data_IF_763147026011
#
_entry.id   IF_763147026011
#
_cell.length_a   1.000
_cell.length_b   1.000
_cell.length_c   1.000
_cell.angle_alpha   90.00
_cell.angle_beta   90.00
_cell.angle_gamma   90.00
#
_symmetry.space_group_name_H-M   'P 1'
#
loop_
_entity.id
_entity.type
_entity.pdbx_description
1 polymer ?
#
# COMPACT_ATOMS: atom_id res chain seq x y z
N UNK A 1 -20.63 -0.41 -4.15
CA UNK A 1 -19.74 0.68 -3.35
C UNK A 1 -19.56 -0.39 -2.13
N UNK A 2 -17.68 -0.67 -2.09
CA UNK A 2 -17.22 -1.81 -1.19
C UNK A 2 -16.19 -1.60 -0.60
N UNK A 3 -15.30 -3.09 -0.22
CA UNK A 3 -13.73 -2.71 0.27
C UNK A 3 -13.17 -3.48 -1.36
N UNK A 4 -12.11 -2.77 -1.88
CA UNK A 4 -10.91 -3.25 -2.74
C UNK A 4 -11.03 -4.58 -2.46
N UNK A 5 -10.68 -5.94 -3.32
CA UNK A 5 -9.75 -6.71 -3.51
C UNK A 5 -8.86 -6.79 -3.52
N UNK A 6 -7.83 -7.65 -3.58
CA UNK A 6 -6.62 -7.84 -3.95
C UNK A 6 -6.49 -7.62 -5.50
N UNK A 7 -7.18 -8.11 -6.50
CA UNK A 7 -7.05 -8.12 -7.63
C UNK A 7 -7.22 -6.39 -8.57
N UNK A 8 -8.45 -5.94 -7.18
CA UNK A 8 -8.84 -4.77 -7.49
C UNK A 8 -7.51 -3.26 -7.18
N UNK A 9 -7.32 -3.82 -6.21
CA UNK A 9 -6.14 -3.00 -5.84
C UNK A 9 -4.36 -3.14 -6.50
N UNK A 10 -4.33 -4.60 -6.95
CA UNK A 10 -3.13 -4.71 -7.66
C UNK A 10 -3.59 -3.77 -9.37
N UNK A 11 -4.83 -3.66 -9.89
CA UNK A 11 -4.99 -2.99 -11.03
C UNK A 11 -5.08 -1.56 -10.65
N UNK A 12 -5.30 -1.15 -10.04
CA UNK A 12 -5.48 0.66 -9.13
C UNK A 12 -3.83 0.95 -9.17
N UNK A 13 -2.60 -0.02 -8.64
CA UNK A 13 -1.36 0.09 -9.20
C UNK A 13 -1.28 0.28 -10.58
N UNK A 14 -1.57 -0.90 -11.44
CA UNK A 14 -0.99 -0.82 -12.46
C UNK A 14 -1.23 0.27 -13.35
N UNK A 15 -2.69 1.08 -13.17
CA UNK A 15 -3.41 2.02 -13.94
C UNK A 15 -2.60 3.42 -12.66
N UNK A 16 -1.85 3.05 -11.83
CA UNK A 16 -0.68 4.40 -11.55
C UNK A 16 -1.66 5.32 -10.52
N UNK A 17 -2.68 5.09 -10.28
CA UNK A 17 -3.73 5.50 -9.26
C UNK A 17 -3.48 5.29 -8.13
N UNK A 18 -2.84 3.92 -7.51
CA UNK A 18 -2.03 3.86 -6.46
C UNK A 18 -0.49 3.84 -6.73
N UNK A 19 0.13 4.53 -6.03
CA UNK A 19 1.85 4.91 -6.19
C UNK A 19 2.34 4.38 -5.08
N UNK A 20 3.34 3.55 -5.71
CA UNK A 20 4.47 2.41 -4.58
C UNK A 20 5.66 3.00 -5.31
N UNK A 21 6.19 3.22 -3.78
CA UNK A 21 8.19 3.61 -4.41
C UNK A 21 8.82 2.01 -4.99
N UNK A 22 8.50 0.98 -4.55
CA UNK A 22 8.83 0.14 -5.41
C UNK A 22 7.94 -1.05 -5.38
N UNK A 23 7.60 -2.09 -6.28
CA UNK A 23 6.92 -3.48 -6.44
C UNK A 23 6.39 -3.89 -5.35
N UNK A 24 5.24 -4.19 -4.86
CA UNK A 24 4.79 -4.76 -3.88
C UNK A 24 5.05 -6.07 -3.21
N UNK A 25 5.53 -6.44 -2.34
CA UNK A 25 6.40 -7.47 -1.70
C UNK A 25 5.26 -9.05 -2.13
N UNK A 26 5.92 -10.26 -1.72
CA UNK A 26 4.94 -11.29 -2.32
C UNK A 26 3.78 -11.32 -1.39
N UNK A 27 3.37 -10.96 -0.19
CA UNK A 27 2.36 -10.81 0.58
C UNK A 27 2.04 -9.80 0.94
N UNK A 28 2.69 -8.59 0.27
CA UNK A 28 2.07 -7.48 0.64
C UNK A 28 0.99 -7.08 0.31
N UNK A 29 0.15 -7.54 -0.60
CA UNK A 29 -1.54 -7.69 -1.13
C UNK A 29 -2.26 -8.73 -0.28
N UNK A 30 -3.45 -7.91 0.64
CA UNK A 30 -3.96 -8.95 1.05
C UNK A 30 -5.39 -9.43 0.91
N UNK A 31 -6.26 -10.53 1.15
CA UNK A 31 -7.51 -10.10 0.34
C UNK A 31 -8.37 -8.81 0.40
N UNK A 32 -8.07 -7.93 1.02
CA UNK A 32 -9.09 -6.94 0.91
C UNK A 32 -8.23 -5.71 1.54
N UNK A 33 -7.18 -5.64 1.87
CA UNK A 33 -6.21 -4.62 2.17
C UNK A 33 -4.91 -4.83 1.55
N UNK A 34 -3.48 -3.55 1.64
CA UNK A 34 -2.14 -3.52 1.82
C UNK A 34 -1.74 -3.45 2.76
N UNK A 35 -0.42 -4.29 2.95
CA UNK A 35 0.21 -4.07 3.97
C UNK A 35 1.52 -2.69 3.50
N UNK A 36 1.71 -1.30 4.45
CA UNK A 36 2.38 -0.21 4.41
C UNK A 36 3.79 -0.54 4.97
N UNK A 37 4.67 -0.01 4.24
CA UNK A 37 6.28 -0.09 4.40
C UNK A 37 6.34 1.52 4.87
N UNK A 38 7.60 1.33 5.79
CA UNK A 38 8.27 2.54 6.15
C UNK A 38 9.17 3.24 5.06
N UNK A 39 9.21 4.67 4.98
CA UNK A 39 10.43 4.87 4.15
C UNK A 39 11.62 5.24 4.94
N UNK A 40 12.57 5.60 4.50
CA UNK A 40 14.29 5.60 4.47
C UNK A 40 14.44 6.61 6.41
N UNK A 41 13.58 7.02 6.33
CA UNK A 41 13.05 7.99 7.89
C UNK A 41 12.17 8.17 8.68
N UNK A 42 12.20 8.04 9.95
CA UNK A 42 11.15 8.65 10.86
C UNK A 42 11.49 9.80 11.52
N UNK A 43 10.99 10.95 11.92
CA UNK A 43 11.12 11.69 12.95
C UNK A 43 10.42 11.43 14.41
N UNK A 44 11.66 12.35 15.41
CA UNK A 44 11.04 11.71 16.72
C UNK A 44 10.32 12.92 16.61
N UNK A 45 8.61 13.36 17.22
CA UNK A 45 8.10 14.12 17.65
C UNK A 45 7.77 14.14 19.25
N UNK A 46 7.33 15.12 20.10
CA UNK A 46 7.54 14.82 21.23
C UNK A 46 5.73 15.26 21.94
N UNK A 47 4.79 15.05 20.88
CA UNK A 47 3.40 14.46 20.77
C UNK A 47 2.90 14.05 19.25
N UNK A 48 1.77 13.58 19.13
CA UNK A 48 0.85 13.32 17.65
C UNK A 48 -0.19 14.51 17.34
#
# INVERSE_FOLDING_TARGET
MGVLNAEQIAAEIARGSIKLSRAPGPRQLQPASIDLTLGARGWRVRAS
#
